data_IF_908095658966
#
_entry.id   IF_908095658966
#
_cell.length_a   1.000
_cell.length_b   1.000
_cell.length_c   1.000
_cell.angle_alpha   90.00
_cell.angle_beta   90.00
_cell.angle_gamma   90.00
#
_symmetry.space_group_name_H-M   'P 1'
#
loop_
_entity.id
_entity.type
_entity.pdbx_description
1 polymer ?
#
# COMPACT_ATOMS: atom_id res chain seq x y z
N UNK A 1 26.12 12.08 3.56
CA UNK A 1 25.04 10.63 3.89
C UNK A 1 25.53 9.82 2.18
N UNK A 2 26.44 8.71 2.40
CA UNK A 2 26.54 7.70 1.37
C UNK A 2 24.85 7.39 0.93
N UNK A 3 24.62 7.18 -0.22
CA UNK A 3 23.23 6.70 -0.64
C UNK A 3 23.73 5.02 -0.31
N UNK A 4 22.69 4.77 0.50
CA UNK A 4 23.07 2.90 0.94
C UNK A 4 22.76 2.23 -0.19
N UNK A 5 23.52 1.55 -0.66
CA UNK A 5 23.49 0.44 -2.32
C UNK A 5 23.60 -0.78 -1.55
N UNK A 6 22.54 -2.08 -1.77
CA UNK A 6 22.79 -3.42 -1.73
C UNK A 6 22.98 -3.60 -2.50
N UNK A 7 24.35 -4.50 -2.73
CA UNK A 7 24.66 -4.70 -3.91
C UNK A 7 24.59 -6.55 -4.24
N UNK A 8 24.06 -7.58 -4.49
CA UNK A 8 23.50 -8.85 -4.15
C UNK A 8 24.27 -9.15 -5.98
N UNK A 9 24.86 -10.32 -5.74
CA UNK A 9 25.70 -11.17 -7.03
C UNK A 9 24.63 -11.95 -8.40
N UNK A 10 23.04 -11.77 -7.41
CA UNK A 10 22.86 -12.91 -8.31
C UNK A 10 21.42 -12.21 -8.62
N UNK A 11 20.43 -11.87 -9.64
CA UNK A 11 19.58 -11.23 -9.77
C UNK A 11 18.53 -11.94 -9.04
N UNK A 12 18.20 -13.01 -9.08
CA UNK A 12 17.58 -14.18 -8.41
C UNK A 12 17.44 -13.41 -6.56
N UNK A 13 18.05 -13.46 -6.49
CA UNK A 13 18.38 -12.74 -4.92
C UNK A 13 18.12 -11.34 -4.72
N UNK A 14 18.17 -10.27 -5.87
CA UNK A 14 17.49 -9.24 -5.68
C UNK A 14 16.06 -9.51 -6.00
N UNK A 15 15.49 -9.86 -6.86
CA UNK A 15 14.30 -10.20 -6.97
C UNK A 15 13.54 -10.72 -5.34
N UNK A 16 13.89 -11.95 -4.87
CA UNK A 16 13.40 -12.20 -3.91
C UNK A 16 13.45 -11.21 -2.47
N UNK A 17 14.46 -10.50 -2.87
CA UNK A 17 14.19 -9.62 -1.85
C UNK A 17 13.23 -8.38 -1.83
N UNK A 18 13.31 -7.82 -3.47
CA UNK A 18 12.28 -6.91 -3.73
C UNK A 18 10.69 -7.36 -3.21
N UNK A 19 10.57 -8.65 -3.94
CA UNK A 19 8.90 -9.46 -3.48
C UNK A 19 8.94 -9.14 -2.02
N UNK A 20 9.90 -9.65 -0.87
CA UNK A 20 9.53 -9.67 0.18
C UNK A 20 9.37 -8.83 0.49
N UNK A 21 9.82 -6.96 0.27
CA UNK A 21 9.70 -5.70 0.63
C UNK A 21 8.36 -5.17 0.36
N UNK A 22 7.55 -6.24 -1.38
CA UNK A 22 6.15 -5.70 -1.64
C UNK A 22 5.11 -6.47 -0.47
N UNK A 23 5.62 -7.70 -0.31
CA UNK A 23 4.61 -8.77 0.61
C UNK A 23 4.54 -7.84 2.01
N UNK A 24 5.72 -7.61 2.73
CA UNK A 24 5.90 -6.46 3.63
C UNK A 24 5.01 -5.23 3.92
N UNK A 25 5.09 -4.36 2.63
CA UNK A 25 4.73 -3.21 2.44
C UNK A 25 2.90 -3.89 2.54
N UNK A 26 2.70 -4.63 1.63
CA UNK A 26 0.88 -4.89 1.19
C UNK A 26 0.63 -5.67 2.75
N UNK A 27 1.05 -6.39 3.30
CA UNK A 27 0.87 -6.50 4.40
C UNK A 27 0.60 -5.43 5.84
N UNK A 28 1.66 -4.96 5.58
CA UNK A 28 1.20 -3.60 6.73
C UNK A 28 0.05 -2.67 6.40
N UNK A 29 -0.03 -2.27 5.35
CA UNK A 29 -1.50 -1.78 4.27
C UNK A 29 -2.78 -2.64 4.88
N UNK A 30 -2.63 -3.82 4.53
CA UNK A 30 -4.03 -4.85 5.17
C UNK A 30 -3.82 -4.71 6.21
N UNK A 31 -2.97 -4.74 7.46
CA UNK A 31 -3.21 -4.84 8.98
C UNK A 31 -3.69 -3.26 9.22
N UNK A 32 -3.25 -2.38 8.96
CA UNK A 32 -3.74 -0.82 8.73
C UNK A 32 -5.45 -0.68 8.91
N UNK A 33 -5.62 -1.23 7.26
CA UNK A 33 -7.18 -1.27 7.05
C UNK A 33 -7.87 -1.90 8.01
N UNK A 34 -7.81 -3.12 8.45
CA UNK A 34 -8.09 -3.95 9.20
C UNK A 34 -8.19 -3.40 10.84
N UNK A 35 -7.50 -2.38 11.11
CA UNK A 35 -7.42 -1.92 12.59
C UNK A 35 -8.01 -0.73 12.64
N UNK A 36 -8.21 0.47 11.32
CA UNK A 36 -9.01 1.41 11.08
C UNK A 36 -10.28 0.99 10.82
N UNK A 37 -10.67 0.14 9.81
CA UNK A 37 -12.23 -0.46 9.90
C UNK A 37 -13.24 -0.51 10.94
N UNK A 38 -12.76 -0.99 11.54
CA UNK A 38 -13.92 -1.40 12.96
C UNK A 38 -14.32 0.50 13.62
N UNK A 39 -13.30 0.89 13.72
CA UNK A 39 -13.15 2.42 13.82
C UNK A 39 -13.96 3.56 13.10
N UNK A 40 -13.64 3.48 12.05
CA UNK A 40 -14.55 4.12 11.19
C UNK A 40 -16.09 3.94 10.72
N UNK A 41 -16.54 2.34 11.20
CA UNK A 41 -17.77 1.73 11.31
C UNK A 41 -18.48 2.10 12.98
N UNK A 42 -17.80 2.43 13.86
CA UNK A 42 -18.13 3.00 15.06
C UNK A 42 -18.74 4.30 14.75
N UNK A 43 -17.54 4.96 14.00
CA UNK A 43 -18.15 6.25 14.04
C UNK A 43 -19.12 6.35 13.23
N UNK A 44 -19.48 5.79 11.96
CA UNK A 44 -20.46 6.08 11.23
C UNK A 44 -21.48 5.67 11.54
N UNK A 45 -21.92 4.65 12.67
CA UNK A 45 -23.04 3.90 13.24
C UNK A 45 -23.30 5.16 14.53
N UNK A 46 -22.10 5.73 15.30
CA UNK A 46 -22.79 6.82 15.87
C UNK A 46 -23.75 8.01 15.05
N UNK A 47 -22.85 8.74 14.27
CA UNK A 47 -23.18 9.41 13.40
C UNK A 47 -24.57 9.24 12.77
N UNK A 48 -25.00 8.08 12.39
CA UNK A 48 -26.46 7.50 12.05
C UNK A 48 -27.41 7.44 13.10
N UNK A 49 -26.60 6.80 14.37
CA UNK A 49 -27.58 7.03 15.47
C UNK A 49 -27.99 8.41 16.50
N UNK A 50 -26.85 8.76 16.31
CA UNK A 50 -27.23 10.64 16.78
C UNK A 50 -28.37 10.97 15.81
N UNK A 51 -28.08 11.36 14.67
CA UNK A 51 -28.49 11.66 13.78
C UNK A 51 -30.55 10.90 13.34
N UNK A 52 -30.70 9.91 13.63
CA UNK A 52 -31.73 9.47 13.43
C UNK A 52 -32.52 9.92 14.63
N UNK A 53 -31.64 9.76 15.99
CA UNK A 53 -32.27 9.87 17.30
C UNK A 53 -32.76 11.40 17.49
N UNK A 54 -32.40 12.41 16.91
CA UNK A 54 -32.10 13.47 16.78
C UNK A 54 -33.45 14.00 15.92
N UNK A 55 -33.41 13.63 14.74
CA UNK A 55 -34.23 13.66 13.59
C UNK A 55 -35.47 13.34 13.90
N UNK A 56 -35.55 11.69 14.61
CA UNK A 56 -37.09 11.15 14.67
C UNK A 56 -37.61 11.69 15.82
N UNK A 57 -37.01 12.33 17.11
CA UNK A 57 -37.69 13.27 18.00
C UNK A 57 -38.28 14.46 17.57
N UNK A 58 -37.52 15.23 16.44
CA UNK A 58 -37.81 16.34 15.57
C UNK A 58 -39.15 15.80 14.91
N UNK A 59 -38.94 15.06 14.02
CA UNK A 59 -40.11 14.56 12.86
C UNK A 59 -41.40 14.10 13.88
N UNK A 60 -41.08 13.17 14.56
CA UNK A 60 -42.30 12.72 15.56
C UNK A 60 -43.14 13.98 16.04
N UNK A 61 -42.25 14.87 16.99
CA UNK A 61 -43.10 16.06 17.23
C UNK A 61 -43.86 16.76 16.26
N UNK A 62 -42.99 17.23 15.28
CA UNK A 62 -43.61 17.80 14.14
C UNK A 62 -44.85 17.02 13.56
N UNK A 63 -44.41 15.72 13.18
CA UNK A 63 -45.83 15.00 12.43
C UNK A 63 -46.81 14.75 13.34
N UNK A 64 -46.65 14.52 14.73
CA UNK A 64 -47.70 14.61 15.77
C UNK A 64 -48.44 15.67 15.65
N UNK A 65 -47.79 16.65 15.72
CA UNK A 65 -48.75 17.85 15.55
C UNK A 65 -49.43 18.28 14.19
N UNK A 66 -48.56 18.32 12.72
CA UNK A 66 -49.32 17.50 11.73
C UNK A 66 -50.70 16.87 11.92
N UNK A 67 -49.81 15.47 12.37
CA UNK A 67 -50.81 14.53 12.08
C UNK A 67 -52.45 14.50 13.24
N UNK A 68 -51.95 15.46 14.32
CA UNK A 68 -53.41 15.82 15.23
C UNK A 68 -54.32 16.85 14.58
N UNK A 69 -53.67 17.84 13.67
CA UNK A 69 -54.34 19.23 12.86
C UNK A 69 -54.88 18.27 11.87
N UNK A 70 -54.60 17.30 10.63
CA UNK A 70 -54.87 16.15 9.73
C UNK A 70 -55.99 15.42 10.21
N UNK A 71 -56.34 14.80 11.74
CA UNK A 71 -56.67 13.70 12.24
C UNK A 71 -58.27 13.62 11.61
N UNK A 72 -58.81 14.50 10.98
CA UNK A 72 -59.84 15.02 10.78
C UNK A 72 -60.18 14.95 9.59
N UNK A 73 -59.28 14.83 8.55
CA UNK A 73 -59.00 14.68 6.87
C UNK A 73 -58.29 13.12 6.93
N UNK A 74 -58.21 12.80 7.19
CA UNK A 74 -58.14 11.45 6.91
C UNK A 74 -56.47 11.02 6.44
N UNK A 75 -55.70 11.96 6.69
CA UNK A 75 -53.99 12.51 6.30
C UNK A 75 -53.30 11.65 7.11
N UNK A 76 -52.44 11.22 7.02
CA UNK A 76 -51.07 10.35 8.12
C UNK A 76 -49.78 10.92 7.29
N UNK A 77 -49.01 11.58 7.80
CA UNK A 77 -47.95 11.75 7.53
C UNK A 77 -46.63 10.46 8.43
N UNK A 78 -45.90 9.81 7.31
CA UNK A 78 -44.96 9.07 7.47
C UNK A 78 -43.67 9.86 6.97
N UNK A 79 -42.49 9.94 7.86
CA UNK A 79 -41.36 10.25 7.49
C UNK A 79 -40.33 8.63 7.35
N UNK A 80 -39.52 8.15 6.48
CA UNK A 80 -38.63 7.15 6.38
C UNK A 80 -37.05 7.83 6.14
N UNK A 81 -35.92 7.62 6.82
CA UNK A 81 -35.20 7.97 6.60
C UNK A 81 -34.35 6.50 6.20
N UNK A 82 -33.32 7.46 4.49
CA UNK A 82 -32.81 6.21 3.56
C UNK A 82 -31.70 5.43 4.94
N UNK A 83 -31.19 4.18 4.37
CA UNK A 83 -29.94 3.52 5.00
C UNK A 83 -29.06 4.29 4.44
N UNK A 84 -27.77 4.21 5.15
CA UNK A 84 -26.41 4.86 5.23
C UNK A 84 -25.71 3.66 4.35
N UNK A 85 -25.17 4.06 3.38
CA UNK A 85 -24.89 2.68 2.91
C UNK A 85 -23.30 2.04 3.11
N UNK A 86 -23.69 1.09 2.95
CA UNK A 86 -22.34 0.26 3.96
C UNK A 86 -20.42 0.57 3.19
N UNK A 87 -19.69 1.09 3.68
CA UNK A 87 -18.57 0.90 3.28
C UNK A 87 -17.76 0.17 2.49
N UNK A 88 -17.58 0.40 0.98
CA UNK A 88 -16.80 -0.87 0.78
C UNK A 88 -15.46 -0.42 -0.31
N UNK A 89 -14.36 0.11 0.73
CA UNK A 89 -13.60 -0.19 0.91
C UNK A 89 -12.64 -0.74 0.16
N UNK A 90 -12.18 -1.03 -1.48
CA UNK A 90 -11.37 -2.30 -1.85
C UNK A 90 -10.12 -1.21 -2.24
N UNK A 91 -9.08 -1.15 -1.38
CA UNK A 91 -7.99 -0.11 -1.64
C UNK A 91 -7.07 -1.33 -2.29
N UNK A 92 -6.92 -1.45 -3.66
CA UNK A 92 -5.57 -2.63 -4.05
C UNK A 92 -4.61 -1.58 -4.71
N UNK A 93 -3.58 -1.16 -3.68
CA UNK A 93 -2.24 -0.48 -4.14
C UNK A 93 -1.59 -1.75 -4.82
N UNK A 94 -1.43 -1.37 -6.04
CA UNK A 94 -0.42 -2.13 -7.16
C UNK A 94 1.00 -1.82 -7.00
N UNK A 95 2.05 -2.46 -6.15
CA UNK A 95 3.52 -2.53 -5.94
C UNK A 95 4.37 -2.90 -6.79
N UNK A 96 5.23 -2.37 -7.46
CA UNK A 96 6.17 -2.41 -9.05
C UNK A 96 7.71 -2.33 -8.50
N UNK A 97 7.85 -2.68 -6.91
CA UNK A 97 9.31 -2.01 -6.77
C UNK A 97 10.24 -2.81 -7.15
N UNK A 98 10.17 -4.18 -8.23
CA UNK A 98 11.08 -4.61 -8.66
C UNK A 98 11.78 -3.78 -9.85
N UNK A 99 11.48 -2.48 -10.35
CA UNK A 99 11.29 -1.78 -11.50
C UNK A 99 12.69 -0.83 -10.50
N UNK A 100 12.97 -0.83 -9.69
CA UNK A 100 13.63 -0.08 -9.16
C UNK A 100 15.35 -0.71 -8.96
N UNK A 101 15.24 -1.77 -9.19
CA UNK A 101 16.61 -2.48 -9.13
C UNK A 101 17.24 -2.58 -10.41
N UNK A 102 18.63 -2.31 -10.11
CA UNK A 102 19.48 -1.81 -11.42
C UNK A 102 20.79 -2.80 -11.81
N UNK A 103 20.94 -3.00 -13.12
CA UNK A 103 21.95 -4.00 -12.97
C UNK A 103 22.99 -3.12 -13.83
N UNK A 104 24.30 -3.81 -12.83
CA UNK A 104 25.95 -3.13 -13.22
C UNK A 104 26.72 -3.45 -13.45
N UNK A 105 27.40 -3.90 -15.13
CA UNK A 105 28.78 -5.08 -14.91
C UNK A 105 29.73 -4.48 -14.30
N UNK A 106 30.47 -5.25 -13.66
CA UNK A 106 31.58 -4.75 -12.90
C UNK A 106 33.29 -6.09 -13.44
N UNK A 107 33.80 -5.53 -13.85
CA UNK A 107 34.98 -5.79 -14.38
C UNK A 107 36.14 -6.59 -13.33
N UNK A 108 35.45 -7.84 -12.88
CA UNK A 108 36.44 -8.29 -11.75
C UNK A 108 37.70 -9.02 -12.01
N UNK A 109 38.67 -8.99 -11.94
CA UNK A 109 40.24 -9.49 -12.26
C UNK A 109 40.60 -10.99 -11.38
N UNK A 110 40.19 -11.76 -12.14
CA UNK A 110 40.45 -13.53 -11.75
C UNK A 110 41.56 -13.77 -11.71
N UNK A 111 42.33 -15.03 -10.87
CA UNK A 111 43.28 -15.70 -11.43
C UNK A 111 42.82 -17.28 -11.86
N UNK A 112 43.57 -17.72 -13.12
CA UNK A 112 43.38 -18.73 -14.01
C UNK A 112 45.02 -19.72 -13.47
N UNK A 113 44.62 -20.98 -14.30
CA UNK A 113 45.96 -21.39 -14.16
C UNK A 113 46.20 -21.28 -15.50
N UNK A 114 47.41 -21.46 -16.05
CA UNK A 114 47.64 -21.51 -17.49
C UNK A 114 47.73 -22.93 -18.23
N UNK A 115 47.04 -22.83 -19.16
CA UNK A 115 46.65 -23.99 -19.88
C UNK A 115 48.27 -24.75 -20.67
N UNK A 116 48.91 -23.74 -20.55
CA UNK A 116 50.42 -24.11 -21.37
C UNK A 116 51.01 -25.64 -20.72
N UNK A 117 51.33 -26.14 -21.40
CA UNK A 117 52.48 -27.38 -21.26
C UNK A 117 53.27 -26.89 -19.61
N UNK A 118 53.84 -25.66 -20.09
CA UNK A 118 55.23 -25.03 -19.09
C UNK A 118 54.73 -25.02 -17.82
N UNK A 119 52.92 -24.23 -17.57
CA UNK A 119 52.17 -24.07 -16.44
C UNK A 119 51.54 -25.15 -16.03
N UNK A 120 51.88 -26.50 -16.43
CA UNK A 120 51.61 -27.45 -15.80
C UNK A 120 52.64 -28.02 -15.04
N UNK A 121 53.45 -27.71 -15.56
CA UNK A 121 55.26 -28.16 -15.12
C UNK A 121 55.83 -27.24 -13.98
N UNK A 122 55.72 -25.71 -14.03
CA UNK A 122 55.56 -25.31 -13.24
C UNK A 122 55.28 -25.14 -12.12
N UNK A 123 54.19 -25.78 -12.17
CA UNK A 123 52.91 -26.28 -10.94
C UNK A 123 53.01 -26.88 -10.05
N UNK A 124 54.10 -28.25 -10.86
CA UNK A 124 54.36 -29.42 -10.25
C UNK A 124 56.04 -29.14 -9.27
N UNK A 125 56.81 -27.60 -9.48
CA UNK A 125 58.15 -27.57 -8.93
C UNK A 125 57.48 -26.85 -7.97
N UNK A 126 56.37 -26.29 -7.16
CA UNK A 126 56.15 -25.35 -6.42
C UNK A 126 56.01 -24.03 -6.04
N UNK A 127 56.50 -23.64 -7.57
CA UNK A 127 56.81 -21.98 -7.52
C UNK A 127 55.40 -21.03 -7.40
N UNK A 128 54.84 -20.73 -6.26
CA UNK A 128 53.72 -20.50 -6.29
C UNK A 128 53.17 -19.50 -6.99
N UNK A 129 53.62 -18.57 -7.70
CA UNK A 129 53.52 -17.43 -8.65
C UNK A 129 53.27 -17.80 -10.08
N UNK A 130 54.08 -18.64 -10.51
CA UNK A 130 54.92 -19.35 -11.86
C UNK A 130 53.65 -20.22 -12.41
N UNK A 131 52.69 -19.93 -13.84
CA UNK A 131 51.63 -20.26 -14.08
C UNK A 131 49.99 -20.23 -13.71
N UNK A 132 50.28 -19.20 -13.12
CA UNK A 132 48.65 -18.42 -12.90
C UNK A 132 48.72 -16.81 -14.07
N UNK A 133 47.54 -16.76 -14.61
CA UNK A 133 47.48 -15.53 -15.26
C UNK A 133 46.13 -15.02 -14.69
N UNK A 134 46.29 -13.66 -14.86
CA UNK A 134 44.90 -12.96 -14.55
C UNK A 134 43.94 -12.65 -15.61
N UNK A 135 42.89 -12.92 -15.65
CA UNK A 135 42.32 -12.44 -16.97
C UNK A 135 40.25 -11.65 -15.75
N UNK A 136 40.11 -10.77 -16.93
CA UNK A 136 39.44 -9.86 -16.11
C UNK A 136 38.16 -10.93 -16.88
N UNK A 137 36.88 -11.20 -15.99
CA UNK A 137 35.44 -11.09 -16.14
C UNK A 137 34.39 -10.67 -15.69
N UNK A 138 33.86 -9.96 -16.67
CA UNK A 138 32.34 -8.87 -16.57
C UNK A 138 31.75 -9.86 -15.98
N UNK A 139 31.01 -9.23 -14.58
CA UNK A 139 30.59 -10.18 -13.90
C UNK A 139 29.34 -9.14 -13.80
N UNK A 140 27.95 -9.61 -14.13
CA UNK A 140 26.68 -8.69 -13.65
C UNK A 140 25.94 -8.46 -12.31
N UNK A 141 25.87 -7.55 -11.54
CA UNK A 141 25.58 -7.62 -10.01
C UNK A 141 24.53 -7.21 -10.10
N UNK A 142 23.39 -7.13 -9.28
CA UNK A 142 21.92 -6.55 -8.92
C UNK A 142 22.11 -5.47 -8.16
N UNK A 143 22.37 -4.25 -7.95
CA UNK A 143 22.02 -3.04 -7.15
C UNK A 143 20.48 -2.76 -6.81
N UNK A 144 20.30 -2.34 -5.46
CA UNK A 144 19.28 -1.90 -4.55
C UNK A 144 19.84 -0.74 -4.25
N UNK A 145 18.98 0.57 -4.91
CA UNK A 145 19.18 1.80 -4.14
C UNK A 145 18.37 1.96 -2.44
N UNK A 146 18.54 1.96 -1.55
CA UNK A 146 17.41 2.16 -0.40
C UNK A 146 16.67 3.23 -0.33
N UNK A 147 17.57 4.32 -0.93
CA UNK A 147 17.07 5.41 -0.33
C UNK A 147 15.89 6.21 -2.12
N UNK A 148 16.26 4.85 -3.08
CA UNK A 148 14.73 4.93 -3.89
C UNK A 148 14.09 4.40 -3.88
N UNK A 149 14.03 3.10 -3.07
CA UNK A 149 12.65 2.20 -2.32
C UNK A 149 12.18 2.62 -1.39
N UNK A 150 12.79 3.35 -0.29
CA UNK A 150 12.28 3.95 0.61
C UNK A 150 11.44 5.20 -0.19
N UNK A 151 11.86 5.94 -0.73
CA UNK A 151 10.74 7.30 -1.78
C UNK A 151 9.96 6.42 -1.66
N UNK A 152 10.10 5.70 -2.96
CA UNK A 152 8.91 4.56 -3.75
C UNK A 152 7.71 4.52 -2.20
N UNK A 153 7.85 3.90 -1.06
CA UNK A 153 7.16 2.73 -0.42
C UNK A 153 6.33 4.39 0.28
N UNK A 154 7.53 5.15 0.29
CA UNK A 154 6.97 6.02 0.86
C UNK A 154 5.26 7.03 0.21
N UNK A 155 6.16 7.44 -0.87
CA UNK A 155 4.95 7.63 -1.94
C UNK A 155 3.99 6.65 -1.98
N UNK A 156 3.90 5.31 -2.20
CA UNK A 156 3.00 4.26 -2.22
C UNK A 156 1.97 4.42 -1.08
N UNK A 157 2.47 4.58 0.45
CA UNK A 157 2.08 4.52 1.70
C UNK A 157 0.82 6.00 1.31
N UNK A 158 1.77 6.90 1.13
CA UNK A 158 0.72 8.23 1.02
C UNK A 158 -0.08 8.33 -0.07
N UNK A 159 -0.01 7.29 -1.18
CA UNK A 159 -1.17 7.32 -2.11
C UNK A 159 -2.09 6.73 -1.65
N UNK A 160 -1.86 5.53 -0.82
CA UNK A 160 -2.86 4.69 -0.28
C UNK A 160 -3.98 5.30 0.71
N UNK A 161 -2.95 6.17 1.75
CA UNK A 161 -3.71 7.07 2.61
C UNK A 161 -4.69 7.91 1.74
N UNK A 162 -4.03 8.67 0.81
CA UNK A 162 -5.04 9.75 0.15
C UNK A 162 -6.28 8.84 -0.54
N UNK A 163 -6.26 7.83 -1.20
CA UNK A 163 -7.33 6.90 -2.00
C UNK A 163 -8.14 6.46 -0.57
N UNK A 164 -7.70 6.12 0.78
CA UNK A 164 -8.74 5.93 1.58
C UNK A 164 -9.72 7.31 2.54
N UNK A 165 -8.60 8.63 2.15
CA UNK A 165 -9.63 9.75 2.79
C UNK A 165 -10.36 10.41 1.49
N UNK A 166 -10.17 10.23 0.40
CA UNK A 166 -11.10 10.31 -0.53
C UNK A 166 -12.31 9.42 -0.72
N UNK A 167 -11.98 8.15 -0.22
CA UNK A 167 -13.13 6.90 -0.29
C UNK A 167 -13.50 7.68 0.98
N UNK A 168 -13.40 7.32 2.36
CA UNK A 168 -13.96 8.15 3.32
C UNK A 168 -15.13 9.35 2.85
N UNK A 169 -14.51 10.58 2.50
CA UNK A 169 -15.08 11.21 2.13
C UNK A 169 -16.33 11.27 1.14
N UNK A 170 -16.31 10.61 -0.08
CA UNK A 170 -17.50 9.68 -1.08
C UNK A 170 -18.33 9.07 -0.90
N UNK A 171 -17.72 8.26 0.24
CA UNK A 171 -18.95 6.75 0.88
C UNK A 171 -18.98 7.78 2.24
N UNK A 172 -18.99 8.50 2.62
CA UNK A 172 -19.35 8.21 4.23
C UNK A 172 -20.06 10.26 4.18
N UNK A 173 -18.67 11.13 4.09
CA UNK A 173 -19.42 12.11 4.53
C UNK A 173 -20.13 13.02 3.50
N UNK A 174 -19.55 12.73 2.10
CA UNK A 174 -20.91 13.56 0.97
C UNK A 174 -22.73 12.73 0.99
N UNK A 175 -22.41 11.56 1.17
CA UNK A 175 -23.77 10.76 1.49
C UNK A 175 -25.00 11.01 2.44
N UNK A 176 -23.75 11.39 4.20
CA UNK A 176 -24.61 12.33 4.93
C UNK A 176 -24.53 13.33 5.29
N UNK A 177 -24.38 14.13 4.22
CA UNK A 177 -24.55 15.77 4.04
C UNK A 177 -25.78 15.64 3.52
N UNK A 178 -25.40 15.05 2.11
CA UNK A 178 -26.74 14.78 1.24
C UNK A 178 -28.25 14.42 1.85
N UNK A 179 -28.17 13.91 2.98
CA UNK A 179 -28.81 13.14 3.63
C UNK A 179 -29.58 14.10 4.51
N UNK A 180 -28.73 15.18 5.30
CA UNK A 180 -28.96 15.94 6.04
C UNK A 180 -29.52 17.01 5.35
N UNK A 181 -28.89 17.67 4.12
CA UNK A 181 -29.56 18.79 3.58
C UNK A 181 -31.18 18.45 2.84
N UNK A 182 -31.04 17.02 2.44
CA UNK A 182 -32.29 16.44 2.02
C UNK A 182 -33.76 16.03 3.15
N UNK A 183 -33.29 16.60 4.33
CA UNK A 183 -34.15 16.34 5.73
C UNK A 183 -34.81 18.21 5.69
N UNK A 184 -33.92 18.76 5.85
CA UNK A 184 -34.21 20.25 6.19
C UNK A 184 -34.44 21.00 4.96
N UNK A 185 -34.71 20.45 3.67
CA UNK A 185 -35.03 20.77 2.42
C UNK A 185 -36.76 20.72 2.16
#
# INVERSE_FOLDING_TARGET
PENPEITLNNRREALELMTQIESTVTSLHSEAEAQFRPELEKIVSGIETGFRGTALYATENIAGRINARLADEGFTVKISFPAVSQLQTRLAVKTNLSALMEERTETVTRRRRKDSFIGKICGWIGTKEWGWENYNVDVSRSVININKVRKEVMSLTRAYFGELQASIEQDINQPVRQEIDAFFC
#
